data_IF_514539444698
#
_entry.id   IF_514539444698
#
_cell.length_a   1.000
_cell.length_b   1.000
_cell.length_c   1.000
_cell.angle_alpha   90.00
_cell.angle_beta   90.00
_cell.angle_gamma   90.00
#
_symmetry.space_group_name_H-M   'P 1'
#
loop_
_entity.id
_entity.type
_entity.pdbx_description
1 polymer ?
#
# COMPACT_ATOMS: atom_id res chain seq x y z
N UNK A 1 10.08 -26.43 14.94
CA UNK A 1 9.22 -25.59 13.52
C UNK A 1 8.12 -26.42 12.85
N UNK A 2 7.95 -27.85 14.15
CA UNK A 2 6.74 -28.41 13.72
C UNK A 2 5.43 -28.18 13.29
N UNK A 3 4.92 -26.98 13.78
CA UNK A 3 3.93 -26.10 13.28
C UNK A 3 3.92 -24.79 12.46
N UNK A 4 5.24 -24.69 11.47
CA UNK A 4 5.00 -23.67 10.32
C UNK A 4 5.75 -24.20 9.40
N UNK A 5 4.92 -23.57 7.92
CA UNK A 5 4.67 -23.81 6.83
C UNK A 5 5.02 -22.76 6.13
N UNK A 6 6.44 -23.18 4.93
CA UNK A 6 7.15 -22.09 4.45
C UNK A 6 6.69 -22.00 2.93
N UNK A 7 6.55 -22.62 2.48
CA UNK A 7 5.79 -23.65 1.56
C UNK A 7 4.02 -22.82 0.91
N UNK A 8 3.83 -21.90 -0.29
CA UNK A 8 2.55 -21.93 -0.15
C UNK A 8 1.91 -22.54 -0.25
N UNK A 9 1.70 -24.11 -1.43
CA UNK A 9 0.91 -24.85 -0.99
C UNK A 9 0.64 -25.30 0.27
N UNK A 10 1.89 -25.79 0.78
CA UNK A 10 1.38 -26.07 2.52
C UNK A 10 0.31 -25.31 2.92
N UNK A 11 0.70 -23.91 3.23
CA UNK A 11 -0.05 -22.78 3.80
C UNK A 11 -1.50 -23.07 3.26
N UNK A 12 -1.46 -22.77 2.05
CA UNK A 12 -3.17 -23.29 1.21
C UNK A 12 -3.83 -24.17 1.81
N UNK A 13 -3.07 -25.13 1.51
CA UNK A 13 -3.71 -26.43 2.35
C UNK A 13 -4.15 -26.45 3.88
N UNK A 14 -3.30 -26.06 4.45
CA UNK A 14 -3.23 -25.90 5.94
C UNK A 14 -5.21 -25.28 6.21
N UNK A 15 -4.76 -23.91 5.62
CA UNK A 15 -5.70 -22.79 5.53
C UNK A 15 -7.05 -23.85 5.16
N UNK A 16 -7.27 -24.31 3.74
CA UNK A 16 -8.43 -24.87 3.81
C UNK A 16 -8.67 -25.90 4.70
N UNK A 17 -7.99 -26.85 5.05
CA UNK A 17 -7.89 -28.36 6.24
C UNK A 17 -8.49 -27.73 7.12
N UNK A 18 -8.32 -25.93 7.44
CA UNK A 18 -9.09 -25.53 9.25
C UNK A 18 -9.97 -25.14 8.61
N UNK A 19 -10.29 -24.31 7.39
CA UNK A 19 -11.90 -23.88 7.26
C UNK A 19 -12.62 -24.89 7.01
N UNK A 20 -12.22 -26.24 5.97
CA UNK A 20 -13.66 -27.07 5.92
C UNK A 20 -13.84 -28.20 7.65
N UNK A 21 -12.32 -27.99 8.51
CA UNK A 21 -12.70 -28.76 9.72
C UNK A 21 -13.63 -28.10 10.49
N UNK A 22 -13.92 -26.76 10.73
CA UNK A 22 -14.46 -25.34 10.94
C UNK A 22 -16.26 -25.53 10.54
N UNK A 23 -16.35 -25.51 9.19
CA UNK A 23 -17.32 -25.82 8.46
C UNK A 23 -18.26 -27.18 9.01
N UNK A 24 -17.19 -28.47 9.08
CA UNK A 24 -17.88 -29.76 9.08
C UNK A 24 -17.98 -30.23 10.55
N UNK A 25 -17.49 -29.08 11.43
CA UNK A 25 -17.71 -29.14 13.02
C UNK A 25 -16.85 -30.72 13.84
N UNK A 26 -15.63 -30.58 12.60
CA UNK A 26 -15.28 -31.96 12.46
C UNK A 26 -14.24 -32.20 14.41
N UNK A 27 -14.91 -33.33 14.93
CA UNK A 27 -14.30 -33.37 16.15
C UNK A 27 -12.49 -34.30 15.89
N UNK A 28 -12.66 -35.39 14.81
CA UNK A 28 -10.97 -35.04 14.90
C UNK A 28 -9.87 -34.32 14.49
N UNK A 29 -8.64 -34.38 14.61
CA UNK A 29 -7.52 -33.54 13.73
C UNK A 29 -7.65 -34.37 12.47
N UNK A 30 -7.67 -33.38 11.42
CA UNK A 30 -7.32 -33.92 9.68
C UNK A 30 -7.03 -32.79 9.22
N UNK A 31 -6.20 -31.84 10.09
CA UNK A 31 -5.23 -30.65 9.04
C UNK A 31 -4.34 -31.04 8.32
N UNK A 32 -4.29 -31.05 7.09
CA UNK A 32 -2.83 -31.40 6.43
C UNK A 32 -1.38 -30.55 6.81
N UNK A 33 -0.59 -31.21 7.08
CA UNK A 33 1.01 -30.77 7.38
C UNK A 33 1.14 -30.53 8.38
N UNK A 34 -0.40 -30.48 9.53
CA UNK A 34 0.01 -30.11 10.69
C UNK A 34 -0.17 -31.61 11.34
N UNK A 35 0.95 -32.23 12.44
CA UNK A 35 0.52 -33.99 12.53
C UNK A 35 -0.32 -33.97 14.19
N UNK A 36 -0.72 -32.46 14.48
CA UNK A 36 -1.03 -32.66 15.70
C UNK A 36 -2.04 -30.90 16.13
N UNK A 37 -3.07 -31.22 16.98
CA UNK A 37 -3.75 -29.70 16.60
C UNK A 37 -2.56 -28.91 17.89
N UNK A 38 -2.46 -27.49 17.09
CA UNK A 38 -1.30 -26.73 17.87
C UNK A 38 -1.91 -26.48 19.55
N UNK A 39 -3.39 -25.94 19.74
CA UNK A 39 -3.91 -26.29 20.89
C UNK A 39 -3.60 -27.46 21.68
N UNK A 40 -3.94 -28.56 21.47
CA UNK A 40 -3.30 -29.88 22.52
C UNK A 40 -1.82 -29.50 23.25
N UNK A 41 -1.04 -28.72 22.78
CA UNK A 41 0.22 -28.57 22.87
C UNK A 41 0.48 -26.68 23.22
N UNK A 42 -0.61 -26.09 23.75
CA UNK A 42 -0.46 -24.64 24.63
C UNK A 42 -0.26 -24.03 23.30
N UNK A 43 -0.78 -24.33 22.34
CA UNK A 43 0.01 -23.10 21.23
C UNK A 43 -1.48 -22.35 20.20
N UNK A 44 -1.03 -21.59 19.98
CA UNK A 44 -2.67 -21.16 18.66
C UNK A 44 -2.31 -20.78 17.25
N UNK A 45 -3.13 -21.02 16.80
CA UNK A 45 -3.52 -20.95 15.48
C UNK A 45 -2.73 -19.99 14.42
N UNK A 46 -2.44 -18.25 15.40
CA UNK A 46 -2.94 -17.50 14.48
C UNK A 46 -1.58 -16.89 13.85
N UNK A 47 -0.70 -16.83 14.47
CA UNK A 47 0.42 -16.32 14.03
C UNK A 47 1.86 -16.89 13.72
N UNK A 48 2.48 -18.39 14.21
CA UNK A 48 3.36 -19.01 13.93
C UNK A 48 2.87 -19.76 12.95
N UNK A 49 2.11 -20.09 12.54
CA UNK A 49 1.41 -21.20 11.18
C UNK A 49 1.98 -20.63 10.36
N UNK A 50 1.65 -19.61 9.49
CA UNK A 50 1.96 -18.91 8.12
C UNK A 50 2.71 -17.81 8.31
N UNK A 51 4.10 -17.94 7.93
CA UNK A 51 5.52 -17.13 7.69
C UNK A 51 6.11 -16.76 6.72
N UNK A 52 5.87 -15.34 6.29
CA UNK A 52 5.90 -14.95 5.10
C UNK A 52 7.70 -14.78 4.51
N UNK A 53 8.06 -15.70 3.94
CA UNK A 53 9.39 -15.20 3.36
C UNK A 53 9.72 -15.29 1.73
N UNK A 54 10.92 -15.57 1.28
CA UNK A 54 11.21 -16.04 -0.20
C UNK A 54 10.62 -16.79 -0.75
N UNK A 55 10.70 -17.47 -0.11
CA UNK A 55 9.49 -18.75 -0.58
C UNK A 55 7.99 -18.90 -0.46
N UNK A 56 7.41 -18.52 0.02
CA UNK A 56 6.53 -18.35 0.29
C UNK A 56 5.43 -17.78 -1.02
N UNK A 57 4.30 -18.48 -1.15
CA UNK A 57 3.77 -18.29 -2.72
C UNK A 57 2.24 -17.60 -2.35
N UNK A 58 1.87 -16.74 -3.63
CA UNK A 58 0.87 -16.32 -3.68
C UNK A 58 -0.05 -16.40 -2.40
N UNK A 59 -0.65 -17.82 -2.02
CA UNK A 59 -1.15 -18.12 -1.26
C UNK A 59 -1.08 -17.56 -0.07
N UNK A 60 0.28 -17.62 0.54
CA UNK A 60 0.33 -17.31 1.98
C UNK A 60 0.01 -15.34 1.89
N UNK A 61 0.86 -15.01 0.85
CA UNK A 61 0.15 -13.74 1.04
C UNK A 61 -1.11 -12.74 1.06
N UNK A 62 -1.51 -13.71 0.40
CA UNK A 62 -3.39 -13.45 0.95
C UNK A 62 -4.04 -13.99 1.91
N UNK A 63 -3.62 -15.07 2.13
CA UNK A 63 -4.02 -15.24 3.92
C UNK A 63 -3.56 -14.45 4.62
N UNK A 64 -2.35 -14.59 4.73
CA UNK A 64 -2.30 -12.94 6.15
C UNK A 64 -2.91 -11.85 5.53
N UNK A 65 -2.92 -10.96 4.64
CA UNK A 65 -3.42 -9.68 4.30
C UNK A 65 -5.18 -9.85 4.76
N UNK A 66 -5.83 -11.27 4.49
CA UNK A 66 -7.01 -11.73 4.72
C UNK A 66 -7.22 -11.89 6.52
N UNK A 67 -6.15 -12.80 6.70
CA UNK A 67 -6.77 -12.63 8.79
C UNK A 67 -6.22 -11.33 9.20
N UNK A 68 -5.22 -10.93 8.62
CA UNK A 68 -4.66 -9.78 9.59
C UNK A 68 -5.56 -8.63 9.43
N UNK A 69 -6.04 -8.36 8.20
CA UNK A 69 -6.63 -7.05 7.64
C UNK A 69 -7.90 -6.78 7.15
N UNK A 70 -8.45 -8.29 6.86
CA UNK A 70 -9.76 -8.34 6.14
C UNK A 70 -9.31 -8.02 4.64
N UNK A 71 -8.39 -7.47 4.56
CA UNK A 71 -8.30 -7.61 2.90
C UNK A 71 -8.22 -9.27 1.59
N UNK A 72 -8.60 -8.93 1.05
CA UNK A 72 -9.00 -10.29 -0.03
C UNK A 72 -8.62 -9.89 -1.25
N UNK A 73 -7.61 -10.11 -1.66
CA UNK A 73 -7.09 -9.54 -3.02
C UNK A 73 -7.40 -10.56 -3.71
N UNK A 74 -8.10 -10.05 -5.35
CA UNK A 74 -8.56 -10.79 -6.51
C UNK A 74 -7.50 -11.99 -6.94
N UNK A 75 -8.16 -13.10 -7.52
CA UNK A 75 -7.29 -13.82 -7.73
C UNK A 75 -6.53 -14.04 -8.82
N UNK A 76 -6.70 -12.73 -9.79
CA UNK A 76 -5.48 -12.33 -11.25
C UNK A 76 -4.24 -11.25 -10.17
N UNK A 77 -4.65 -10.50 -9.31
CA UNK A 77 -3.62 -10.15 -9.27
C UNK A 77 -2.87 -10.97 -7.72
N UNK A 78 -3.23 -11.94 -7.34
CA UNK A 78 -2.65 -12.30 -5.70
C UNK A 78 -0.96 -12.45 -6.56
N UNK A 79 -0.45 -12.74 -7.77
CA UNK A 79 0.49 -13.49 -8.55
C UNK A 79 1.75 -12.16 -8.21
N UNK A 80 1.09 -11.08 -9.01
CA UNK A 80 2.00 -9.83 -8.61
C UNK A 80 2.37 -9.54 -7.53
N UNK A 81 1.39 -9.47 -6.46
CA UNK A 81 1.28 -9.17 -4.81
C UNK A 81 2.05 -10.24 -4.24
N UNK A 82 1.99 -11.04 -4.60
CA UNK A 82 3.06 -12.26 -4.20
C UNK A 82 4.39 -12.38 -4.60
N UNK A 83 4.57 -11.71 -6.33
CA UNK A 83 6.26 -11.72 -6.76
C UNK A 83 6.48 -9.99 -5.93
N UNK A 84 5.86 -9.36 -5.76
CA UNK A 84 6.22 -7.92 -4.97
C UNK A 84 6.77 -8.56 -3.81
N UNK A 85 5.74 -8.75 -2.75
CA UNK A 85 6.43 -9.46 -1.30
C UNK A 85 7.67 -10.15 -1.41
N UNK A 86 7.53 -11.29 -2.40
CA UNK A 86 8.78 -12.29 -1.98
C UNK A 86 10.28 -11.03 -2.68
N UNK A 87 9.75 -10.24 -3.40
CA UNK A 87 11.00 -9.17 -4.28
C UNK A 87 11.87 -8.83 -2.73
N UNK A 88 10.75 -7.92 -1.98
CA UNK A 88 11.10 -7.45 -0.64
C UNK A 88 11.74 -8.12 0.41
N UNK A 89 11.17 -9.81 0.44
CA UNK A 89 12.08 -10.21 0.91
C UNK A 89 13.13 -10.83 0.74
N UNK A 90 13.79 -11.42 -0.42
CA UNK A 90 14.94 -11.44 -0.96
C UNK A 90 15.86 -10.59 -0.58
N UNK A 91 15.83 -9.38 -0.86
CA UNK A 91 16.40 -7.83 -0.89
C UNK A 91 16.75 -7.43 0.99
N UNK A 92 15.54 -8.10 1.80
CA UNK A 92 15.91 -8.22 2.83
C UNK A 92 16.58 -9.05 3.80
N UNK A 93 16.31 -10.01 3.07
CA UNK A 93 17.09 -11.21 3.77
C UNK A 93 16.35 -11.62 5.00
N UNK A 94 15.17 -11.78 5.15
CA UNK A 94 14.25 -11.44 6.18
C UNK A 94 13.15 -12.09 5.72
N UNK A 95 12.79 -12.94 6.85
CA UNK A 95 11.19 -12.85 6.89
C UNK A 95 9.91 -11.75 7.37
N UNK A 96 9.22 -11.18 6.46
CA UNK A 96 8.15 -10.35 6.84
C UNK A 96 7.06 -10.46 7.72
N UNK A 97 7.39 -9.69 8.69
CA UNK A 97 5.84 -9.38 9.32
C UNK A 97 4.58 -9.60 8.88
N UNK A 98 3.22 -9.94 9.22
CA UNK A 98 1.83 -9.08 8.48
C UNK A 98 1.58 -7.51 8.30
N UNK A 99 2.34 -7.40 9.10
CA UNK A 99 2.07 -5.82 9.28
C UNK A 99 3.10 -4.83 7.89
N UNK A 100 4.38 -5.73 7.41
CA UNK A 100 5.26 -5.36 6.89
C UNK A 100 4.65 -5.96 5.38
N UNK A 101 4.00 -7.25 5.10
CA UNK A 101 3.58 -7.24 3.86
C UNK A 101 2.07 -6.15 3.53
N UNK A 102 1.73 -5.79 4.59
CA UNK A 102 0.31 -4.69 4.12
C UNK A 102 0.64 -3.50 4.11
N UNK A 103 2.35 -2.99 4.53
CA UNK A 103 2.99 -2.09 4.11
C UNK A 103 3.54 -2.11 2.68
N UNK A 104 3.91 -3.03 2.47
CA UNK A 104 4.53 -2.87 0.83
C UNK A 104 3.19 -3.22 0.09
N UNK A 105 2.25 -3.98 0.46
CA UNK A 105 0.88 -3.77 -0.35
C UNK A 105 0.00 -2.56 -0.25
N UNK A 106 0.20 -1.93 0.56
CA UNK A 106 -0.16 -0.69 0.60
C UNK A 106 0.66 0.61 0.23
N UNK A 107 1.80 0.93 0.13
CA UNK A 107 2.72 1.46 -0.57
C UNK A 107 2.40 1.66 -1.76
N UNK A 108 1.96 0.57 -2.99
CA UNK A 108 1.96 0.08 -4.44
C UNK A 108 0.51 0.58 -4.66
N UNK A 109 -0.27 -0.05 -4.20
CA UNK A 109 -1.51 -0.15 -4.58
C UNK A 109 -2.79 0.13 -3.91
N UNK A 110 -2.54 0.86 -3.04
CA UNK A 110 -3.98 1.34 -1.64
C UNK A 110 -3.46 2.98 -1.92
N UNK A 111 -4.46 3.77 -2.94
CA UNK A 111 -4.82 5.17 -2.80
C UNK A 111 -3.56 5.72 -3.09
N UNK A 112 -2.76 5.01 -4.19
CA UNK A 112 -1.35 5.75 -4.46
C UNK A 112 -1.45 6.51 -5.62
N UNK A 113 -1.47 8.06 -5.83
CA UNK A 113 -1.98 8.50 -6.56
C UNK A 113 -0.98 9.48 -7.23
N UNK A 114 0.21 9.11 -7.07
CA UNK A 114 1.65 10.09 -7.63
C UNK A 114 0.85 11.09 -8.41
N UNK A 115 0.87 11.01 -9.68
CA UNK A 115 0.65 11.85 -11.18
C UNK A 115 -0.45 12.54 -11.24
N UNK A 116 -1.29 11.94 -11.29
CA UNK A 116 -2.98 12.73 -11.54
C UNK A 116 -3.92 12.50 -10.17
N UNK A 117 -4.95 12.98 -9.37
CA UNK A 117 -5.86 12.70 -8.67
C UNK A 117 -7.57 12.73 -9.34
N UNK A 118 -8.11 12.39 -8.57
CA UNK A 118 -9.75 12.97 -9.00
C UNK A 118 -10.15 13.96 -7.32
N UNK A 119 -10.20 14.93 -7.07
CA UNK A 119 -10.19 15.52 -5.87
C UNK A 119 -12.04 15.05 -5.59
N UNK A 120 -13.01 15.44 -7.10
CA UNK A 120 -14.47 15.80 -6.57
C UNK A 120 -15.18 15.10 -7.89
N UNK A 121 -15.93 14.39 -7.53
CA UNK A 121 -17.02 13.34 -8.60
C UNK A 121 -18.06 13.69 -8.60
N UNK A 122 -18.56 14.30 -9.01
CA UNK A 122 -20.45 14.58 -8.98
C UNK A 122 -21.05 13.66 -10.23
N UNK A 123 -22.25 13.12 -10.15
CA UNK A 123 -23.15 12.13 -10.98
C UNK A 123 -24.33 12.82 -11.00
N UNK A 124 -24.86 12.40 -12.50
CA UNK A 124 -25.93 13.00 -12.51
C UNK A 124 -26.78 12.04 -13.62
N UNK A 125 -27.57 11.25 -13.84
CA UNK A 125 -28.15 10.00 -14.04
C UNK A 125 -29.41 11.05 -15.47
N UNK A 126 -28.90 10.86 -16.61
CA UNK A 126 -29.66 11.19 -17.67
C UNK A 126 -30.07 9.70 -18.72
N UNK A 127 -29.90 9.92 -19.87
CA UNK A 127 -29.82 8.47 -20.86
C UNK A 127 -28.62 8.04 -20.39
N UNK A 128 -27.86 7.33 -18.93
CA UNK A 128 -27.18 6.42 -18.97
C UNK A 128 -26.36 7.23 -17.89
N UNK A 129 -24.83 7.55 -17.46
CA UNK A 129 -24.63 8.11 -16.00
C UNK A 129 -23.47 9.26 -16.49
N UNK A 130 -23.57 10.49 -16.52
CA UNK A 130 -22.82 11.55 -16.67
C UNK A 130 -22.05 11.73 -15.58
N UNK A 131 -20.64 11.47 -15.19
CA UNK A 131 -19.90 12.22 -14.38
C UNK A 131 -19.59 13.52 -14.88
N UNK A 132 -19.09 14.11 -13.72
CA UNK A 132 -18.40 15.36 -13.80
C UNK A 132 -17.42 15.70 -12.64
N UNK A 133 -16.03 15.49 -13.23
CA UNK A 133 -14.76 15.49 -12.08
C UNK A 133 -13.85 15.92 -12.07
N UNK A 134 -13.41 16.82 -11.42
CA UNK A 134 -11.76 17.72 -10.77
C UNK A 134 -10.87 16.73 -11.06
N UNK A 135 -10.21 16.57 -12.01
CA UNK A 135 -8.90 16.05 -12.40
C UNK A 135 -7.50 17.22 -11.80
N UNK A 136 -6.60 16.56 -10.49
CA UNK A 136 -5.07 17.42 -10.97
C UNK A 136 -4.36 16.77 -10.84
N UNK A 137 -3.57 17.64 -12.36
CA UNK A 137 -2.30 16.95 -12.82
C UNK A 137 -1.67 18.09 -13.00
N UNK A 138 0.00 17.81 -12.86
CA UNK A 138 0.94 18.64 -13.00
C UNK A 138 0.56 19.83 -12.58
N UNK A 139 -0.26 19.76 -11.20
CA UNK A 139 -0.18 20.99 -9.95
C UNK A 139 -1.67 21.65 -10.75
N UNK A 140 -2.16 21.54 -11.46
CA UNK A 140 -3.29 22.21 -12.38
C UNK A 140 -4.53 21.53 -12.35
N UNK A 141 -5.91 21.82 -11.48
CA UNK A 141 -7.33 21.42 -11.53
C UNK A 141 -7.56 22.05 -12.49
N UNK A 142 -8.35 20.85 -13.51
CA UNK A 142 -9.35 20.86 -14.57
C UNK A 142 -10.35 20.22 -14.36
N UNK A 143 -12.17 20.81 -14.57
CA UNK A 143 -13.76 20.05 -14.38
C UNK A 143 -13.55 19.70 -15.81
N UNK A 144 -14.35 18.33 -15.76
CA UNK A 144 -14.30 17.43 -17.02
C UNK A 144 -15.34 17.17 -16.61
N UNK A 145 -16.17 16.12 -17.94
CA UNK A 145 -17.24 15.37 -17.37
C UNK A 145 -17.23 14.43 -18.70
N UNK A 146 -17.82 13.01 -18.59
CA UNK A 146 -18.09 12.44 -19.70
C UNK A 146 -19.23 11.30 -19.43
N UNK A 147 -19.87 10.35 -20.43
CA UNK A 147 -20.98 9.96 -20.15
C UNK A 147 -20.61 8.40 -20.32
N UNK A 148 -21.19 7.54 -19.31
CA UNK A 148 -20.65 5.85 -19.29
C UNK A 148 -22.32 5.41 -18.93
N UNK A 149 -22.17 3.91 -19.17
CA UNK A 149 -23.14 2.95 -18.63
C UNK A 149 -23.60 2.84 -17.09
N UNK A 150 -22.29 3.24 -16.41
CA UNK A 150 -22.44 3.40 -14.89
C UNK A 150 -21.17 4.28 -14.61
N UNK A 151 -21.55 4.74 -13.20
CA UNK A 151 -20.42 5.73 -12.33
C UNK A 151 -18.87 5.43 -12.89
N UNK A 152 -18.72 4.09 -12.58
CA UNK A 152 -16.84 3.68 -13.02
C UNK A 152 -16.24 3.91 -14.56
N UNK A 153 -17.84 3.65 -15.27
CA UNK A 153 -17.22 3.89 -16.48
C UNK A 153 -17.17 5.04 -16.99
N UNK A 154 -18.13 6.16 -16.61
CA UNK A 154 -18.41 7.63 -16.51
C UNK A 154 -17.16 8.48 -16.58
N UNK A 155 -16.59 7.85 -15.38
CA UNK A 155 -14.82 8.01 -14.67
C UNK A 155 -13.63 7.65 -15.36
N UNK A 156 -14.21 6.44 -15.78
CA UNK A 156 -13.14 5.91 -16.83
C UNK A 156 -12.72 6.55 -18.29
N UNK A 157 -13.90 6.75 -18.91
CA UNK A 157 -14.41 7.67 -19.61
C UNK A 157 -13.52 8.76 -19.79
N UNK A 158 -13.82 9.69 -18.56
CA UNK A 158 -13.31 11.21 -18.32
C UNK A 158 -11.59 10.92 -18.29
N UNK A 159 -11.19 10.19 -17.76
CA UNK A 159 -9.38 9.46 -17.58
C UNK A 159 -9.26 9.22 -19.12
N UNK A 160 -9.65 8.48 -19.85
CA UNK A 160 -9.54 7.99 -21.17
C UNK A 160 -8.98 9.20 -21.71
N UNK A 161 -10.34 10.26 -21.69
CA UNK A 161 -10.78 11.45 -22.95
C UNK A 161 -8.95 12.37 -22.39
N UNK A 162 -8.84 12.68 -20.91
CA UNK A 162 -8.47 13.91 -20.76
C UNK A 162 -6.46 13.18 -20.70
N UNK A 163 -6.52 12.18 -20.66
CA UNK A 163 -5.12 11.79 -21.37
C UNK A 163 -4.66 11.12 -22.57
N UNK A 164 -5.57 11.40 -23.72
CA UNK A 164 -6.11 10.61 -24.54
C UNK A 164 -5.34 9.26 -24.75
N UNK A 165 -5.92 8.50 -23.28
CA UNK A 165 -5.45 6.89 -23.49
C UNK A 165 -6.24 5.34 -23.89
N UNK A 166 -5.83 4.96 -23.99
CA UNK A 166 -7.41 3.78 -24.08
C UNK A 166 -6.57 2.78 -23.56
N UNK A 167 -7.54 1.84 -22.75
CA UNK A 167 -7.59 0.57 -21.84
C UNK A 167 -8.76 0.11 -21.89
N UNK A 168 -8.66 -1.18 -21.64
CA UNK A 168 -10.11 -1.81 -20.83
C UNK A 168 -9.94 -1.80 -19.10
N UNK A 169 -11.78 -1.98 -18.96
CA UNK A 169 -11.81 -2.02 -17.21
C UNK A 169 -11.53 -3.51 -17.15
N UNK A 170 -11.09 -4.33 -17.34
CA UNK A 170 -11.00 -6.06 -17.09
C UNK A 170 -11.34 -6.88 -15.54
N UNK A 171 -11.45 -6.23 -14.77
CA UNK A 171 -11.61 -6.65 -13.03
C UNK A 171 -11.90 -5.43 -12.55
N UNK A 172 -13.31 -5.92 -11.86
CA UNK A 172 -13.52 -4.95 -10.52
C UNK A 172 -14.07 -5.82 -9.43
N UNK A 173 -13.31 -5.79 -8.56
CA UNK A 173 -14.10 -6.48 -7.30
C UNK A 173 -14.07 -5.35 -6.21
N UNK A 174 -15.27 -5.89 -4.77
CA UNK A 174 -15.20 -4.89 -3.49
C UNK A 174 -15.75 -5.51 -2.75
N UNK A 175 -15.38 -5.55 -1.10
CA UNK A 175 -15.66 -5.55 -0.12
C UNK A 175 -15.59 -5.06 0.81
N UNK A 176 -16.73 -5.06 2.02
CA UNK A 176 -16.11 -4.13 3.28
C UNK A 176 -15.09 -4.91 3.87
N UNK A 177 -14.28 -4.45 4.43
CA UNK A 177 -12.54 -4.44 5.24
C UNK A 177 -13.48 -4.89 6.93
N UNK A 178 -14.67 -4.54 7.42
CA UNK A 178 -15.16 -5.16 8.92
C UNK A 178 -16.64 -5.35 8.83
N UNK A 179 -17.14 -5.54 9.71
CA UNK A 179 -18.79 -5.82 9.61
C UNK A 179 -18.92 -4.82 10.24
N UNK A 180 -20.80 -4.21 9.87
CA UNK A 180 -20.96 -2.82 10.56
C UNK A 180 -21.25 -1.69 9.35
N UNK A 181 -22.19 -0.74 9.90
CA UNK A 181 -22.81 0.00 8.90
C UNK A 181 -21.46 1.34 8.61
N UNK A 182 -20.24 1.26 9.74
CA UNK A 182 -18.98 2.16 9.66
C UNK A 182 -17.76 1.54 9.24
N UNK A 183 -18.12 0.54 8.13
CA UNK A 183 -16.84 -0.40 7.71
C UNK A 183 -16.38 0.51 6.28
N UNK A 184 -15.28 0.68 6.16
CA UNK A 184 -14.69 1.00 5.22
C UNK A 184 -14.60 0.25 4.06
N UNK A 185 -14.56 0.75 2.95
CA UNK A 185 -15.09 -0.15 1.11
C UNK A 185 -13.95 -0.33 0.91
N UNK A 186 -13.28 -1.24 0.57
CA UNK A 186 -12.04 -1.62 -0.15
C UNK A 186 -12.71 -2.25 -1.64
N UNK A 187 -12.24 -1.75 -2.84
CA UNK A 187 -12.04 -1.60 -4.17
C UNK A 187 -10.90 -2.24 -4.61
N UNK A 188 -10.99 -3.02 -5.75
CA UNK A 188 -9.80 -3.30 -6.50
C UNK A 188 -10.11 -3.05 -7.82
N UNK A 189 -9.99 -2.72 -9.12
CA UNK A 189 -9.49 -2.14 -10.21
C UNK A 189 -8.35 -3.00 -10.96
N UNK A 190 -8.55 -4.07 -12.03
CA UNK A 190 -7.63 -4.29 -12.99
C UNK A 190 -7.86 -3.35 -14.15
N UNK A 191 -6.99 -2.91 -14.86
CA UNK A 191 -6.76 -2.80 -16.70
C UNK A 191 -6.16 -3.19 -17.35
N UNK A 192 -6.62 -3.50 -18.48
CA UNK A 192 -5.73 -4.08 -19.26
C UNK A 192 -5.32 -2.84 -20.60
N UNK A 193 -3.94 -3.08 -20.33
CA UNK A 193 -3.30 -1.51 -21.64
C UNK A 193 -2.27 -2.49 -22.23
N UNK A 194 -2.52 -2.75 -23.56
CA UNK A 194 -1.10 -3.29 -24.51
C UNK A 194 -0.72 -4.80 -24.50
N UNK A 195 -2.07 -5.39 -23.69
CA UNK A 195 -1.92 -6.80 -23.38
C UNK A 195 -1.64 -6.78 -21.71
N UNK A 196 -1.06 -6.17 -21.11
CA UNK A 196 -0.49 -6.18 -20.25
C UNK A 196 -1.76 -5.86 -19.24
N UNK A 197 -1.76 -6.43 -17.33
CA UNK A 197 -2.89 -5.99 -16.46
C UNK A 197 -1.98 -4.72 -15.72
N UNK A 198 -2.65 -4.24 -15.15
CA UNK A 198 -2.57 -3.00 -14.16
C UNK A 198 -3.49 -2.83 -12.87
N UNK A 199 -3.10 -3.05 -11.63
CA UNK A 199 -4.00 -2.58 -10.63
C UNK A 199 -3.69 -1.80 -9.70
N UNK A 200 -4.88 -1.55 -9.39
CA UNK A 200 -5.11 -0.38 -8.16
C UNK A 200 -5.72 -1.35 -7.11
N UNK A 201 -5.51 -0.26 -6.25
CA UNK A 201 -6.95 -0.56 -4.88
C UNK A 201 -7.24 0.55 -4.30
N UNK A 202 -8.67 1.00 -3.73
CA UNK A 202 -8.65 1.85 -3.13
C UNK A 202 -9.52 1.57 -1.60
N UNK A 203 -9.35 2.63 -1.00
CA UNK A 203 -10.17 2.37 0.48
C UNK A 203 -10.71 3.44 0.74
N UNK A 204 -12.37 3.44 1.11
CA UNK A 204 -12.60 4.79 1.62
C UNK A 204 -13.65 4.45 2.76
N UNK A 205 -14.56 4.94 3.15
CA UNK A 205 -16.30 5.14 3.74
C UNK A 205 -16.95 4.98 2.63
N UNK A 206 -16.92 5.85 1.74
CA UNK A 206 -17.80 5.53 0.36
C UNK A 206 -16.87 4.57 -0.86
N UNK A 207 -18.39 3.79 -0.91
CA UNK A 207 -17.75 3.17 -1.77
C UNK A 207 -17.34 3.12 -3.66
N UNK A 208 -17.98 4.12 -3.59
CA UNK A 208 -17.82 4.54 -5.18
C UNK A 208 -16.52 5.30 -4.91
N UNK A 209 -15.87 6.25 -4.06
CA UNK A 209 -14.55 6.78 -3.71
C UNK A 209 -13.73 5.73 -3.59
N UNK A 210 -14.10 4.63 -2.95
CA UNK A 210 -12.99 3.50 -2.91
C UNK A 210 -12.90 3.03 -4.53
N UNK A 211 -13.92 3.07 -5.11
CA UNK A 211 -13.45 2.47 -6.58
C UNK A 211 -13.04 3.37 -7.29
N UNK A 212 -13.31 5.02 -7.63
CA UNK A 212 -12.52 6.10 -8.14
C UNK A 212 -11.01 5.39 -7.89
N UNK A 213 -10.62 5.68 -6.53
CA UNK A 213 -9.16 5.46 -5.71
C UNK A 213 -9.00 4.62 -6.56
N UNK A 214 -9.43 3.18 -6.51
CA UNK A 214 -8.67 2.27 -7.20
C UNK A 214 -8.56 2.06 -8.73
N UNK A 215 -9.41 2.85 -9.25
CA UNK A 215 -9.78 3.16 -10.89
C UNK A 215 -8.30 4.06 -11.31
N UNK A 216 -8.01 5.35 -10.31
CA UNK A 216 -7.16 6.33 -10.63
C UNK A 216 -5.80 5.60 -9.99
N UNK A 217 -5.38 5.00 -8.88
CA UNK A 217 -4.23 3.84 -9.13
C UNK A 217 -3.88 2.85 -10.15
N UNK A 218 -4.62 2.42 -10.77
CA UNK A 218 -4.39 1.26 -11.86
C UNK A 218 -3.65 2.02 -12.93
N UNK A 219 -5.10 3.36 -13.07
CA UNK A 219 -4.23 4.30 -14.64
C UNK A 219 -2.77 4.76 -14.07
N UNK A 220 -2.56 4.86 -13.18
CA UNK A 220 -1.54 5.64 -12.09
C UNK A 220 0.23 5.03 -12.48
N UNK A 221 -0.15 3.74 -13.13
CA UNK A 221 0.66 2.51 -12.91
C UNK A 221 1.16 2.03 -14.23
N UNK A 222 0.48 3.17 -15.39
CA UNK A 222 0.61 3.04 -16.77
C UNK A 222 2.00 3.60 -16.87
N UNK A 223 2.68 2.89 -18.28
CA UNK A 223 4.27 3.22 -18.81
C UNK A 223 3.69 5.02 -19.12
N UNK A 224 2.93 5.23 -19.72
CA UNK A 224 2.50 6.51 -20.70
C UNK A 224 2.19 7.30 -19.54
N UNK A 225 1.54 7.59 -18.35
CA UNK A 225 1.31 8.64 -17.47
C UNK A 225 2.36 8.57 -16.85
N UNK A 226 3.29 7.85 -16.52
CA UNK A 226 4.36 7.71 -15.60
C UNK A 226 5.52 8.00 -16.41
N UNK A 227 5.79 8.52 -17.68
CA UNK A 227 6.59 8.73 -19.19
C UNK A 227 6.43 10.93 -18.82
N UNK A 228 5.06 10.98 -18.85
CA UNK A 228 4.26 12.19 -18.66
C UNK A 228 5.43 13.60 -17.88
N UNK A 229 5.20 12.72 -16.31
CA UNK A 229 5.93 13.35 -15.43
C UNK A 229 7.81 12.94 -15.48
N UNK A 230 8.15 12.30 -15.89
CA UNK A 230 9.42 11.70 -16.11
C UNK A 230 10.08 13.13 -16.75
N UNK A 231 9.28 13.76 -17.45
CA UNK A 231 10.10 15.14 -18.52
C UNK A 231 9.97 16.48 -17.71
N UNK A 232 8.71 15.97 -16.40
CA UNK A 232 8.43 17.40 -15.71
C UNK A 232 9.29 17.88 -14.38
N UNK A 233 9.97 16.75 -13.62
CA UNK A 233 10.01 17.04 -12.47
C UNK A 233 11.96 16.41 -12.18
N UNK A 234 12.76 16.45 -13.28
CA UNK A 234 14.36 15.99 -12.67
C UNK A 234 14.13 16.99 -11.49
N UNK A 235 14.39 17.70 -11.39
CA UNK A 235 14.12 18.57 -9.74
C UNK A 235 14.34 18.42 -8.26
N UNK A 236 12.61 17.63 -8.81
CA UNK A 236 11.61 17.01 -7.39
C UNK A 236 12.44 15.95 -7.30
N UNK A 237 12.66 14.78 -8.12
CA UNK A 237 13.34 13.77 -8.12
C UNK A 237 15.04 14.00 -7.12
N UNK A 238 15.65 14.93 -7.90
CA UNK A 238 16.81 15.25 -7.25
C UNK A 238 16.53 16.03 -5.68
N UNK A 239 15.75 17.15 -5.28
CA UNK A 239 15.51 17.30 -4.24
C UNK A 239 15.29 16.23 -3.37
N UNK A 240 14.19 14.98 -3.52
CA UNK A 240 14.36 13.93 -2.97
C UNK A 240 15.29 13.35 -2.65
N UNK A 241 16.55 12.88 -3.24
CA UNK A 241 17.46 12.44 -3.58
C UNK A 241 18.64 12.69 -2.34
N UNK A 242 18.81 14.37 -2.44
CA UNK A 242 19.32 15.12 -1.55
C UNK A 242 18.93 15.20 -0.50
N UNK A 243 17.39 14.93 -0.26
CA UNK A 243 16.53 14.45 1.43
C UNK A 243 17.12 13.62 1.64
N UNK A 244 16.88 11.99 0.99
CA UNK A 244 17.37 11.03 1.22
C UNK A 244 18.57 10.58 1.91
N UNK A 245 20.04 11.59 1.00
CA UNK A 245 21.36 11.30 1.45
C UNK A 245 21.62 11.89 2.94
N UNK A 246 20.71 13.02 3.16
CA UNK A 246 21.03 13.86 4.22
C UNK A 246 19.75 14.12 5.28
N UNK A 247 19.18 13.18 5.44
CA UNK A 247 17.39 13.02 6.10
C UNK A 247 18.24 13.25 7.74
N UNK A 248 19.16 12.81 7.81
CA UNK A 248 19.57 13.22 9.29
C UNK A 248 19.19 14.77 10.16
N UNK A 249 20.09 15.49 9.25
CA UNK A 249 20.03 16.68 9.83
C UNK A 249 19.47 18.19 9.02
N UNK A 250 19.03 17.18 8.03
CA UNK A 250 18.60 18.36 6.90
C UNK A 250 17.36 19.30 6.94
N UNK A 251 17.51 20.44 6.84
CA UNK A 251 16.48 21.60 7.28
C UNK A 251 16.22 21.80 5.83
N UNK A 252 14.69 22.48 5.95
CA UNK A 252 14.61 23.04 4.63
C UNK A 252 15.42 24.07 4.02
N UNK A 253 15.88 25.31 5.05
CA UNK A 253 17.17 25.98 4.57
C UNK A 253 17.98 25.09 3.65
N UNK A 254 18.47 24.26 4.51
CA UNK A 254 19.80 23.19 3.22
C UNK A 254 19.46 23.11 2.57
N UNK A 255 17.96 22.49 2.02
CA UNK A 255 17.72 22.25 0.66
C UNK A 255 17.36 23.16 -0.19
N UNK A 256 16.88 24.22 0.23
CA UNK A 256 16.74 25.80 -0.54
C UNK A 256 18.15 26.56 -0.79
N UNK A 257 19.06 26.57 0.12
CA UNK A 257 20.26 26.57 -0.40
C UNK A 257 21.17 25.81 -1.56
N UNK A 258 20.96 24.47 -1.48
CA UNK A 258 21.47 23.57 -1.91
C UNK A 258 21.08 23.96 -3.67
N UNK A 259 19.60 24.29 -3.98
CA UNK A 259 18.85 24.12 -5.10
C UNK A 259 18.97 25.39 -5.37
N UNK A 260 19.62 26.38 -4.42
CA UNK A 260 19.57 28.08 -5.26
C UNK A 260 18.17 28.55 -5.21
N UNK A 261 17.70 28.41 -4.10
CA UNK A 261 16.22 28.42 -4.02
C UNK A 261 15.45 29.26 -2.83
N UNK A 262 14.29 29.71 -3.15
CA UNK A 262 13.95 30.43 -1.25
C UNK A 262 13.29 29.48 -0.77
N UNK A 263 13.43 29.08 0.65
CA UNK A 263 12.41 28.47 1.43
C UNK A 263 10.90 28.35 0.97
N UNK A 264 10.26 29.37 0.80
CA UNK A 264 8.54 29.35 0.84
C UNK A 264 8.23 28.57 -0.68
N UNK A 265 9.75 28.93 -1.52
CA UNK A 265 9.22 28.11 -2.85
C UNK A 265 9.36 26.90 -3.11
N UNK A 266 10.63 26.43 -2.61
CA UNK A 266 11.04 24.86 -1.96
C UNK A 266 9.69 24.42 -1.31
N UNK A 267 9.03 25.00 -0.71
CA UNK A 267 7.87 24.35 0.89
C UNK A 267 6.74 24.02 -0.46
N UNK A 268 6.39 25.10 -0.93
CA UNK A 268 5.48 25.16 -2.00
C UNK A 268 5.08 24.38 -2.88
N UNK A 269 6.67 23.95 -3.40
CA UNK A 269 7.03 23.54 -5.14
C UNK A 269 6.79 21.93 -4.79
N UNK A 270 7.37 21.13 -3.40
CA UNK A 270 7.65 19.99 -2.54
C UNK A 270 5.80 19.62 -2.72
N UNK A 271 5.13 20.35 -1.76
CA UNK A 271 4.02 20.01 -1.41
C UNK A 271 3.39 20.14 -2.55
N UNK A 272 3.07 20.80 -3.32
CA UNK A 272 2.36 21.11 -5.08
C UNK A 272 2.61 19.45 -5.64
N UNK A 273 4.07 19.28 -5.87
CA UNK A 273 4.89 18.23 -6.99
C UNK A 273 4.19 16.85 -5.90
N UNK A 274 4.21 16.92 -5.18
CA UNK A 274 4.72 15.26 -4.44
C UNK A 274 3.29 15.32 -3.08
N UNK A 275 2.55 16.38 -3.12
CA UNK A 275 1.58 16.11 -2.17
C UNK A 275 1.61 16.29 -0.52
N UNK A 276 3.15 16.23 -0.51
CA UNK A 276 3.96 16.16 1.07
C UNK A 276 4.48 17.15 1.08
N UNK A 277 4.78 17.93 2.09
CA UNK A 277 5.62 18.39 2.77
C UNK A 277 7.24 17.88 3.16
N UNK A 278 7.97 19.04 3.02
CA UNK A 278 9.30 18.60 3.20
C UNK A 278 9.31 17.76 4.57
N UNK A 279 8.86 18.13 5.47
CA UNK A 279 8.93 17.71 6.84
C UNK A 279 8.13 16.42 6.98
N UNK A 280 6.77 15.70 6.19
CA UNK A 280 6.25 14.82 5.79
C UNK A 280 7.58 13.30 5.27
N UNK A 281 7.87 14.06 4.56
CA UNK A 281 9.04 13.45 3.71
C UNK A 281 10.36 13.06 4.57
N UNK A 282 11.07 14.12 5.05
CA UNK A 282 12.02 14.17 6.54
C UNK A 282 12.05 12.80 7.30
N UNK A 283 10.63 12.81 7.62
CA UNK A 283 10.16 12.22 8.52
C UNK A 283 9.69 10.60 8.25
N UNK A 284 8.98 10.28 7.11
CA UNK A 284 9.13 9.12 6.49
C UNK A 284 10.26 8.44 6.29
N UNK A 285 11.64 9.45 5.94
CA UNK A 285 12.52 8.18 5.45
C UNK A 285 13.24 8.11 6.82
N UNK A 286 12.85 9.31 8.00
CA UNK A 286 13.78 8.75 9.41
C UNK A 286 12.89 7.47 9.72
N UNK A 287 11.76 7.52 9.86
CA UNK A 287 10.66 6.30 10.62
C UNK A 287 10.99 4.89 9.65
N UNK A 288 11.00 4.98 7.93
CA UNK A 288 11.25 3.75 7.30
C UNK A 288 13.25 3.24 7.95
N UNK A 289 13.55 4.22 8.44
CA UNK A 289 15.37 4.12 8.60
C UNK A 289 15.09 3.32 10.01
N UNK A 290 14.56 4.17 11.08
CA UNK A 290 14.18 3.80 12.05
C UNK A 290 13.67 2.07 12.57
N UNK A 291 12.70 2.18 11.71
CA UNK A 291 12.00 0.33 11.59
C UNK A 291 12.81 -0.85 11.38
N UNK A 292 14.30 -0.37 10.38
CA UNK A 292 15.31 -1.17 10.04
C UNK A 292 16.29 -1.49 10.44
N UNK A 293 16.37 -0.75 11.64
CA UNK A 293 17.38 -0.36 12.30
C UNK A 293 16.73 -1.35 13.79
N UNK A 294 15.54 -1.08 14.15
CA UNK A 294 14.75 -1.61 15.33
C UNK A 294 14.64 -3.48 15.41
N UNK A 295 14.22 -4.00 13.56
CA UNK A 295 14.31 -4.68 13.27
C UNK A 295 15.73 -5.92 12.97
N UNK A 296 17.09 -4.85 12.63
CA UNK A 296 18.08 -5.67 12.09
C UNK A 296 19.31 -5.15 13.77
N UNK A 297 19.19 -5.49 14.51
CA UNK A 297 19.99 -5.39 15.78
C UNK A 297 19.07 -4.60 17.37
N UNK A 298 20.36 -4.90 18.19
CA UNK A 298 20.14 -5.00 19.49
C UNK A 298 20.46 -3.44 20.20
N UNK A 299 20.49 -2.70 19.13
CA UNK A 299 20.97 -0.81 19.19
C UNK A 299 19.87 -0.43 20.27
N UNK A 300 19.98 0.30 21.11
CA UNK A 300 18.99 0.87 22.26
C UNK A 300 18.02 2.14 21.37
N UNK A 301 16.67 2.09 22.07
CA UNK A 301 15.88 2.55 20.95
C UNK A 301 16.11 3.95 21.09
N UNK A 302 16.92 4.49 22.06
CA UNK A 302 17.70 6.04 22.28
C UNK A 302 18.21 6.16 21.42
N UNK A 303 19.46 5.12 21.04
CA UNK A 303 20.27 5.31 20.23
C UNK A 303 19.61 5.65 18.47
N UNK A 304 18.86 4.90 17.95
CA UNK A 304 18.23 4.93 16.93
C UNK A 304 17.64 5.82 16.66
N UNK A 305 17.00 6.34 18.03
CA UNK A 305 16.35 7.98 17.83
C UNK A 305 17.27 9.00 17.17
N UNK A 306 18.55 8.69 18.01
CA UNK A 306 19.63 9.85 17.84
C UNK A 306 19.93 9.44 16.62
N UNK A 307 20.39 8.16 15.95
CA UNK A 307 21.18 7.39 14.81
C UNK A 307 20.10 8.09 13.46
N UNK A 308 18.85 8.18 13.54
CA UNK A 308 17.89 8.54 12.55
C UNK A 308 17.70 10.17 12.25
N UNK A 309 17.77 10.88 13.04
CA UNK A 309 18.24 12.09 13.42
C UNK A 309 16.91 13.25 14.30
N UNK A 310 16.54 12.63 15.30
CA UNK A 310 15.32 13.20 16.36
C UNK A 310 16.16 13.52 17.74
N UNK A 311 15.96 14.21 18.28
CA UNK A 311 16.78 15.02 19.04
C UNK A 311 16.13 14.93 20.69
N UNK A 312 15.06 14.32 20.90
CA UNK A 312 14.10 13.94 21.88
C UNK A 312 13.33 12.45 21.66
N UNK A 313 13.88 11.28 22.22
CA UNK A 313 13.41 10.13 22.92
C UNK A 313 12.01 9.85 22.31
N UNK A 314 11.28 11.19 22.94
CA UNK A 314 9.95 10.72 23.48
C UNK A 314 8.99 11.75 22.34
N UNK A 315 9.69 12.56 21.45
CA UNK A 315 9.11 12.62 20.48
C UNK A 315 9.40 11.47 19.16
N UNK A 316 10.46 11.30 19.13
CA UNK A 316 10.44 9.45 18.06
C UNK A 316 9.52 8.68 18.49
N UNK A 317 9.25 8.21 19.54
CA UNK A 317 8.27 7.54 20.22
C UNK A 317 6.89 7.98 20.05
N UNK A 318 6.71 8.74 20.10
CA UNK A 318 4.91 9.18 19.73
C UNK A 318 5.13 8.87 18.30
N UNK A 319 6.09 9.52 17.46
CA UNK A 319 5.81 9.66 15.95
C UNK A 319 6.02 8.20 15.48
N UNK A 320 6.83 6.98 16.21
CA UNK A 320 6.63 6.40 16.08
C UNK A 320 5.35 5.15 15.99
N UNK A 321 5.14 5.36 17.41
CA UNK A 321 3.66 4.48 17.62
C UNK A 321 2.56 5.84 16.55
N UNK A 322 2.09 6.66 16.22
CA UNK A 322 1.48 7.42 15.58
C UNK A 322 1.58 6.84 14.31
N UNK A 323 2.93 6.51 13.52
CA UNK A 323 2.71 5.75 12.29
C UNK A 323 2.22 4.42 12.04
N UNK A 324 3.11 3.35 13.18
CA UNK A 324 3.14 2.15 13.19
C UNK A 324 2.15 1.73 14.16
N UNK A 325 1.60 1.93 14.91
CA UNK A 325 0.49 1.70 15.62
C UNK A 325 1.05 1.40 17.04
N UNK A 326 2.53 0.97 17.07
CA UNK A 326 3.55 0.37 18.19
C UNK A 326 3.99 1.12 18.57
N UNK A 327 4.77 1.17 19.81
CA UNK A 327 5.84 1.61 20.46
C UNK A 327 7.11 1.04 19.70
N UNK A 328 8.24 1.99 19.32
CA UNK A 328 9.59 1.15 19.21
C UNK A 328 9.63 -0.18 19.79
N UNK A 329 9.64 -0.89 21.03
CA UNK A 329 10.08 -1.53 21.46
C UNK A 329 8.99 -2.79 21.27
N UNK A 330 7.68 -2.21 20.91
CA UNK A 330 6.72 -3.81 20.81
C UNK A 330 6.94 -3.98 19.69
N UNK A 331 7.52 -3.08 18.82
CA UNK A 331 7.69 -3.30 16.87
C UNK A 331 9.03 -3.59 17.30
N UNK A 332 10.13 -4.10 18.13
CA UNK A 332 11.21 -4.70 17.72
C UNK A 332 10.62 -6.24 17.98
N UNK A 333 10.03 -6.22 19.29
CA UNK A 333 9.71 -7.86 19.89
C UNK A 333 8.52 -8.42 18.98
N UNK A 334 8.46 -7.75 17.89
CA UNK A 334 7.04 -8.39 16.82
C UNK A 334 7.73 -8.75 15.53
#
# INVERSE_FOLDING_TARGET
>A
LVFTAFSGSHQDAIAKGMAWREEKKLYKWSVPYLPVDPVDVGRTYDSDVIRINSQSGRGGVNYVLKQNFGISIPEKMREEVGYLVKHVSDEEHKELSPQWVYEIFEEKYVNTQPYFQIKECHFKQIDGIMAEATITHGGQSRIVDALGNGRLDAVSNIIKDYFGISYELSVYEEHALSQGSSSKAMSYVGITCEDKMYWGAGIDDDIIKSSINALVVAVNQLPVIKADESIQDERLVEMKNYIQANYKNITLEDLAEHFHLSEPYVSKYMKEKSGKTFGEIVQNIRMKKARTLLKNGNMAVENIALSVGYQSVEHFNRTFKKKYNMTPVEYRNS
#
